data_IF_837977499397
#
_entry.id   IF_837977499397
#
_cell.length_a   1.000
_cell.length_b   1.000
_cell.length_c   1.000
_cell.angle_alpha   90.00
_cell.angle_beta   90.00
_cell.angle_gamma   90.00
#
_symmetry.space_group_name_H-M   'P 1'
#
loop_
_entity.id
_entity.type
_entity.pdbx_description
1 polymer ?
#
# COMPACT_ATOMS: atom_id res chain seq x y z
N UNK A 1 -14.81 -7.14 11.83
CA UNK A 1 -13.67 -6.73 11.06
C UNK A 1 -13.27 -6.87 10.18
N UNK A 2 -13.37 -5.43 8.99
CA UNK A 2 -13.37 -5.98 7.87
C UNK A 2 -11.77 -6.53 6.74
N UNK A 3 -11.64 -7.43 6.38
CA UNK A 3 -10.26 -8.14 6.18
C UNK A 3 -9.32 -7.40 5.56
N UNK A 4 -10.07 -6.25 4.15
CA UNK A 4 -9.69 -5.36 3.55
C UNK A 4 -8.94 -4.70 3.86
N UNK A 5 -9.73 -3.56 5.37
CA UNK A 5 -8.60 -2.37 6.51
C UNK A 5 -7.83 -3.23 6.64
N UNK A 6 -8.11 -4.41 7.69
CA UNK A 6 -6.86 -4.99 8.06
C UNK A 6 -5.04 -5.19 6.92
N UNK A 7 -5.53 -5.97 5.76
CA UNK A 7 -4.57 -5.78 4.97
C UNK A 7 -3.54 -4.49 4.94
N UNK A 8 -4.53 -3.30 4.39
CA UNK A 8 -4.03 -1.95 4.23
C UNK A 8 -3.26 -1.67 5.33
N UNK A 9 -3.84 -1.16 6.58
CA UNK A 9 -3.37 -1.25 7.87
C UNK A 9 -1.94 -2.08 7.98
N UNK A 10 -1.96 -3.37 8.34
CA UNK A 10 -0.47 -3.89 8.04
C UNK A 10 0.36 -3.28 7.57
N UNK A 11 0.34 -3.03 5.91
CA UNK A 11 1.14 -2.36 4.68
C UNK A 11 1.67 -1.07 5.57
N UNK A 12 0.53 0.06 5.64
CA UNK A 12 0.74 1.79 6.49
C UNK A 12 1.48 0.74 7.27
N UNK A 13 1.27 0.52 8.78
CA UNK A 13 2.22 0.04 9.46
C UNK A 13 4.12 -0.10 9.83
N UNK A 14 4.04 -0.92 8.63
CA UNK A 14 5.13 -0.89 8.07
C UNK A 14 6.19 -0.14 7.23
N UNK A 15 5.40 0.68 6.48
CA UNK A 15 5.57 1.68 5.41
C UNK A 15 5.82 2.81 6.79
N UNK A 16 5.08 3.21 7.56
CA UNK A 16 5.18 4.53 8.83
C UNK A 16 6.75 3.46 9.22
N UNK A 17 7.44 3.03 9.94
CA UNK A 17 8.18 2.17 10.41
C UNK A 17 9.68 2.48 9.66
N UNK A 18 9.35 2.45 8.18
CA UNK A 18 10.55 2.77 7.20
C UNK A 18 10.45 4.37 6.28
N UNK A 19 9.36 5.19 6.86
CA UNK A 19 9.36 6.25 6.35
C UNK A 19 10.40 7.33 6.66
N UNK A 20 10.64 7.36 7.92
CA UNK A 20 11.92 8.12 8.69
C UNK A 20 11.54 9.64 8.71
N UNK A 21 10.69 9.87 8.01
CA UNK A 21 10.58 11.35 7.36
C UNK A 21 9.05 11.07 7.92
N UNK A 22 8.45 13.03 7.76
CA UNK A 22 7.17 13.15 7.38
C UNK A 22 6.74 12.85 6.48
N UNK A 23 6.43 11.77 6.25
CA UNK A 23 5.27 10.99 4.58
C UNK A 23 3.85 11.26 4.82
N UNK A 24 3.15 11.82 4.57
CA UNK A 24 1.69 11.60 4.68
C UNK A 24 1.48 10.14 4.36
N UNK A 25 1.00 9.73 5.00
CA UNK A 25 -0.37 7.95 5.08
C UNK A 25 -1.39 8.63 4.60
N UNK A 26 -1.81 7.64 3.11
CA UNK A 26 -3.69 7.68 2.98
C UNK A 26 -3.54 6.05 3.06
N UNK A 27 -5.06 5.72 3.73
CA UNK A 27 -5.88 4.29 4.03
C UNK A 27 -6.42 4.70 2.83
N UNK A 28 -6.34 3.96 1.77
CA UNK A 28 -7.84 4.73 0.19
C UNK A 28 -6.28 5.50 -0.84
N UNK A 29 -6.86 5.36 -2.05
CA UNK A 29 -6.41 6.61 -3.43
C UNK A 29 -7.34 7.89 -2.84
N UNK A 30 -6.54 8.82 -2.30
CA UNK A 30 -7.22 10.21 -2.36
C UNK A 30 -7.34 10.73 -3.82
N UNK A 31 -8.41 11.48 -3.60
CA UNK A 31 -8.89 11.93 -5.02
C UNK A 31 -8.20 13.66 -5.14
N UNK A 32 -7.69 14.54 -3.85
CA UNK A 32 -6.82 15.08 -4.10
C UNK A 32 -6.05 15.23 -3.07
N UNK A 33 -4.65 15.47 -3.49
CA UNK A 33 -3.74 15.67 -2.46
C UNK A 33 -2.73 16.81 -2.19
N UNK A 34 -2.79 17.86 -1.33
CA UNK A 34 -2.50 19.46 -1.00
C UNK A 34 -0.70 18.92 -1.32
N UNK A 35 0.18 20.25 -2.13
CA UNK A 35 1.01 20.20 -2.32
C UNK A 35 2.01 20.20 -0.73
N UNK A 36 1.71 20.42 0.40
CA UNK A 36 1.94 20.39 1.86
C UNK A 36 2.08 18.89 1.89
N UNK A 37 1.10 17.89 1.60
CA UNK A 37 1.33 16.44 1.97
C UNK A 37 2.11 16.00 1.53
N UNK A 38 3.15 16.24 0.09
CA UNK A 38 3.95 15.93 -0.47
C UNK A 38 5.37 16.12 0.26
N UNK A 39 5.97 14.69 0.34
CA UNK A 39 5.97 13.00 -0.21
C UNK A 39 4.51 12.98 0.08
N UNK A 40 3.38 11.88 -0.48
CA UNK A 40 2.66 11.44 -0.12
C UNK A 40 2.71 9.38 0.03
N UNK A 41 2.26 8.93 0.50
CA UNK A 41 2.37 8.02 0.19
C UNK A 41 0.36 7.18 0.44
N UNK A 42 0.14 6.37 -0.92
CA UNK A 42 -1.57 5.52 -0.67
C UNK A 42 -1.35 4.06 -0.63
N UNK A 43 -2.34 3.69 0.34
CA UNK A 43 -1.97 2.34 0.16
C UNK A 43 -4.01 1.73 -0.20
N UNK A 44 -4.34 1.06 -1.24
CA UNK A 44 -5.89 0.96 -1.20
C UNK A 44 -5.77 -0.61 -2.33
N UNK A 45 -6.94 -1.35 -2.04
CA UNK A 45 -7.15 -2.47 -3.02
C UNK A 45 -8.47 -1.89 -4.11
N UNK A 46 -7.85 -2.27 -5.22
CA UNK A 46 -8.82 -2.59 -6.12
C UNK A 46 -9.29 -4.11 -6.66
N UNK A 47 -10.32 -4.23 -7.23
CA UNK A 47 -11.58 -5.86 -7.93
C UNK A 47 -11.21 -6.46 -6.90
N UNK A 48 -11.47 -5.98 -6.02
CA UNK A 48 -11.98 -7.48 -4.70
C UNK A 48 -13.10 -7.91 -4.74
N UNK A 49 -13.03 -9.29 -5.81
CA UNK A 49 -14.31 -10.32 -6.05
C UNK A 49 -14.06 -11.43 -5.67
N UNK A 50 -14.88 -11.92 -5.32
CA UNK A 50 -15.29 -13.79 -4.88
C UNK A 50 -14.81 -14.55 -6.44
N UNK A 51 -14.25 -15.33 -5.91
CA UNK A 51 -13.16 -15.85 -6.91
C UNK A 51 -13.80 -17.47 -6.96
N UNK A 52 -14.21 -18.04 -5.84
CA UNK A 52 -14.79 -19.56 -5.54
C UNK A 52 -14.02 -20.34 -5.92
N UNK A 53 -12.85 -20.61 -6.00
CA UNK A 53 -11.51 -21.36 -6.73
C UNK A 53 -11.82 -22.53 -6.13
N UNK A 54 -11.62 -22.38 -5.03
CA UNK A 54 -12.00 -23.81 -4.43
C UNK A 54 -13.46 -23.98 -3.60
N UNK A 55 -13.90 -25.21 -3.69
CA UNK A 55 -15.16 -25.38 -3.46
C UNK A 55 -15.95 -25.31 -1.88
N UNK A 56 -15.10 -25.45 -1.33
CA UNK A 56 -14.93 -26.06 0.42
C UNK A 56 -14.44 -23.91 1.07
N UNK A 57 -14.22 -23.42 0.24
CA UNK A 57 -13.74 -21.94 1.04
C UNK A 57 -14.28 -20.66 0.18
N UNK A 58 -14.40 -19.68 1.12
CA UNK A 58 -14.81 -18.77 0.28
C UNK A 58 -13.84 -17.35 0.00
N UNK A 59 -13.36 -17.86 -1.12
CA UNK A 59 -11.95 -17.41 -1.96
C UNK A 59 -12.46 -15.98 -2.40
N UNK A 60 -11.07 -14.82 -1.81
CA UNK A 60 -10.93 -13.46 -2.43
C UNK A 60 -10.16 -13.35 -3.22
N UNK A 61 -10.31 -12.30 -3.95
CA UNK A 61 -9.33 -12.31 -4.66
C UNK A 61 -9.23 -10.53 -4.90
N UNK A 62 -8.10 -9.88 -4.65
CA UNK A 62 -7.80 -8.25 -5.24
C UNK A 62 -6.79 -7.48 -5.29
N UNK A 63 -6.43 -6.64 -6.05
CA UNK A 63 -5.09 -6.49 -6.26
C UNK A 63 -4.57 -4.96 -5.26
N UNK A 64 -3.60 -5.20 -4.45
CA UNK A 64 -3.26 -4.36 -3.74
C UNK A 64 -2.51 -3.18 -3.99
N UNK A 65 -2.46 -1.96 -4.46
CA UNK A 65 -1.65 -1.23 -4.96
C UNK A 65 -0.85 -0.20 -3.56
N UNK A 66 0.17 0.08 -3.31
CA UNK A 66 1.01 0.93 -2.82
C UNK A 66 1.64 2.22 -3.90
N UNK A 67 1.27 3.75 -3.90
CA UNK A 67 1.84 4.56 -4.71
C UNK A 67 2.48 5.86 -4.07
N UNK A 68 3.58 5.90 -4.31
CA UNK A 68 4.33 7.49 -3.84
C UNK A 68 3.41 8.99 -4.78
N UNK A 69 3.46 9.33 -4.36
CA UNK A 69 3.19 10.79 -4.77
C UNK A 69 4.34 11.51 -4.15
N UNK A 70 4.73 12.54 -5.34
CA UNK A 70 6.16 13.84 -5.36
C UNK A 70 5.29 15.12 -5.79
N UNK A 71 5.93 15.94 -6.13
CA UNK A 71 6.00 17.49 -6.66
C UNK A 71 5.66 17.07 -8.15
N UNK A 72 5.22 17.74 -8.84
CA UNK A 72 5.19 16.93 -10.35
C UNK A 72 6.48 17.66 -10.87
N UNK A 73 7.14 18.37 -10.78
CA UNK A 73 8.05 19.08 -11.06
C UNK A 73 9.67 17.92 -10.62
N UNK A 74 9.35 17.30 -9.81
CA UNK A 74 10.03 15.89 -9.69
C UNK A 74 10.52 15.44 -10.85
N UNK A 75 11.87 14.72 -10.96
CA UNK A 75 11.90 13.82 -11.93
C UNK A 75 11.79 12.11 -11.53
N UNK A 76 11.49 11.58 -12.41
CA UNK A 76 11.51 10.07 -12.37
C UNK A 76 12.31 9.49 -11.40
N UNK A 77 13.35 9.79 -11.77
CA UNK A 77 14.45 9.12 -11.11
C UNK A 77 14.52 9.09 -9.35
N UNK A 78 13.64 10.65 -8.83
CA UNK A 78 13.21 10.24 -7.67
C UNK A 78 11.92 9.61 -6.97
N UNK A 79 11.12 8.99 -7.52
CA UNK A 79 10.10 8.15 -7.56
C UNK A 79 10.66 6.77 -8.05
N UNK A 80 11.88 6.48 -8.77
CA UNK A 80 12.50 4.85 -8.81
C UNK A 80 13.19 4.66 -7.32
N UNK A 81 13.90 5.94 -7.18
CA UNK A 81 14.68 6.03 -5.50
C UNK A 81 13.67 5.71 -4.47
N UNK A 82 12.74 6.40 -4.27
CA UNK A 82 11.51 5.61 -3.50
C UNK A 82 11.26 4.00 -3.38
N UNK A 83 11.17 4.34 -4.53
CA UNK A 83 10.56 3.06 -5.02
C UNK A 83 11.42 1.49 -4.40
N UNK A 84 12.25 2.10 -5.10
CA UNK A 84 13.99 0.57 -4.64
C UNK A 84 14.25 1.05 -3.27
N UNK A 85 14.48 2.07 -2.62
CA UNK A 85 15.20 2.30 -1.42
C UNK A 85 14.59 1.72 -0.09
N UNK A 86 12.89 2.11 -0.67
CA UNK A 86 11.93 2.75 0.64
C UNK A 86 10.67 1.61 0.71
N UNK A 87 10.09 1.77 -0.64
CA UNK A 87 8.82 0.94 -1.08
C UNK A 87 9.17 -0.54 -1.08
N UNK A 88 9.41 -1.11 -2.23
CA UNK A 88 9.82 -2.49 -2.22
C UNK A 88 11.00 -3.32 -1.09
N UNK A 89 11.51 -2.63 -0.44
CA UNK A 89 12.05 -3.35 0.94
C UNK A 89 11.44 -3.54 1.66
N UNK A 90 10.18 -2.18 1.99
CA UNK A 90 9.39 -2.27 3.02
C UNK A 90 8.01 -3.91 2.74
N UNK A 91 7.83 -4.04 1.30
CA UNK A 91 7.26 -4.76 1.17
C UNK A 91 7.33 -6.21 0.81
N UNK A 92 9.09 -6.36 1.15
CA UNK A 92 9.45 -7.81 1.00
C UNK A 92 9.21 -8.99 2.02
N UNK A 93 8.67 -7.74 3.65
CA UNK A 93 8.66 -8.83 4.95
C UNK A 93 7.57 -8.46 5.59
N UNK A 94 6.16 -8.08 5.15
CA UNK A 94 5.04 -7.33 5.66
C UNK A 94 4.85 -8.02 7.16
N UNK A 95 5.07 -7.53 8.30
CA UNK A 95 4.43 -8.03 9.68
C UNK A 95 3.21 -8.44 9.64
N UNK A 96 2.73 -9.47 9.76
CA UNK A 96 0.86 -9.87 9.74
C UNK A 96 0.35 -9.97 8.88
N UNK A 97 0.83 -9.12 7.48
CA UNK A 97 0.08 -9.79 6.36
C UNK A 97 0.31 -11.45 6.36
N UNK A 98 1.44 -12.04 6.49
CA UNK A 98 0.59 -13.54 6.49
C UNK A 98 -0.73 -14.40 6.75
N UNK A 99 -0.59 -13.87 7.83
CA UNK A 99 -2.37 -13.86 8.56
C UNK A 99 -3.35 -13.51 8.08
N UNK A 100 -3.02 -12.60 7.03
CA UNK A 100 -4.57 -12.29 6.52
C UNK A 100 -4.78 -12.25 4.83
N UNK A 101 -3.86 -13.06 4.71
CA UNK A 101 -3.58 -13.56 2.85
C UNK A 101 -3.35 -14.37 2.44
N UNK A 102 -3.93 -15.47 1.50
CA UNK A 102 -3.40 -16.91 1.09
C UNK A 102 -2.47 -16.18 -0.08
N UNK A 103 -0.88 -16.86 -0.10
CA UNK A 103 0.11 -16.57 -0.75
C UNK A 103 0.33 -17.97 -1.87
#
# INVERSE_FOLDING_TARGET
MNKHTQIRQAILADLESLAGETVTLFDGLPAFIEPEDLPALAVWLTDAQYTGVMTDEDDWQAVLHVAVFLKAQAPDAELDTWMEEKIFPALEEVNGLERLIDT
#
